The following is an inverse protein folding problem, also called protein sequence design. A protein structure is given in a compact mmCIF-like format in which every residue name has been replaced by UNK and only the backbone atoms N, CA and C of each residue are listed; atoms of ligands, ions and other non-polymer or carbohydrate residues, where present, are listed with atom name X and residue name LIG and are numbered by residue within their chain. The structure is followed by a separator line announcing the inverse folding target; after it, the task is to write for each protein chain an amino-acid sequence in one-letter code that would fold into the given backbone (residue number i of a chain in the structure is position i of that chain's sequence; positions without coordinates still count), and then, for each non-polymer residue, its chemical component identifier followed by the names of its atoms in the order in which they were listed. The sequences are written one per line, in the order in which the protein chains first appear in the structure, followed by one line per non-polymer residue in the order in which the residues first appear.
data_IF_192455567867
#
_entry.id   IF_192455567867
#
_cell.length_a   1.000
_cell.length_b   1.000
_cell.length_c   1.000
_cell.angle_alpha   90.00
_cell.angle_beta   90.00
_cell.angle_gamma   90.00
#
_symmetry.space_group_name_H-M   'P 1'
#
loop_
_entity.id
_entity.type
_entity.pdbx_description
1 polymer ?
#
# COMPACT_ATOMS: atom_id res chain seq x y z
N UNK A 1 -27.50 13.49 -1.54
CA UNK A 1 -27.73 12.29 -2.21
C UNK A 1 -27.38 11.98 -1.07
N UNK A 2 -27.99 10.39 -0.98
CA UNK A 2 -27.67 9.15 0.16
C UNK A 2 -26.95 8.16 -0.98
N UNK A 3 -25.74 8.18 -0.97
CA UNK A 3 -24.66 7.14 -1.28
C UNK A 3 -24.70 5.70 -0.79
N UNK A 4 -24.91 4.96 -2.08
CA UNK A 4 -25.33 3.50 -1.44
C UNK A 4 -23.84 3.11 -1.58
N UNK A 5 -24.03 1.60 -0.70
CA UNK A 5 -23.35 0.55 -0.99
C UNK A 5 -22.75 -0.46 -2.33
N UNK A 6 -21.76 -0.35 -2.96
CA UNK A 6 -21.68 -1.33 -4.16
C UNK A 6 -22.26 -2.71 -3.98
N UNK A 7 -22.65 -2.78 -4.67
CA UNK A 7 -23.14 -4.68 -4.79
C UNK A 7 -21.86 -5.54 -5.38
N UNK A 8 -21.97 -6.65 -5.14
CA UNK A 8 -20.30 -7.67 -4.84
C UNK A 8 -19.78 -7.82 -6.59
N UNK A 9 -20.57 -7.71 -7.97
CA UNK A 9 -20.64 -7.41 -9.18
C UNK A 9 -19.67 -6.49 -9.42
N UNK A 10 -19.87 -5.60 -8.57
CA UNK A 10 -19.11 -4.06 -9.21
C UNK A 10 -18.08 -4.08 -8.39
N UNK A 11 -17.94 -4.77 -7.41
CA UNK A 11 -16.93 -4.84 -6.17
C UNK A 11 -15.61 -5.41 -6.75
N UNK A 12 -16.05 -7.01 -7.80
CA UNK A 12 -15.49 -7.83 -7.97
C UNK A 12 -14.89 -7.34 -9.37
N UNK A 13 -15.92 -6.27 -10.19
CA UNK A 13 -15.22 -5.66 -11.49
C UNK A 13 -14.11 -4.94 -10.80
N UNK A 14 -14.43 -3.81 -9.98
CA UNK A 14 -13.16 -2.58 -9.58
C UNK A 14 -12.03 -3.57 -8.90
N UNK A 15 -11.94 -5.09 -8.40
CA UNK A 15 -10.83 -5.67 -7.97
C UNK A 15 -10.39 -5.93 -9.47
N UNK A 16 -10.68 -6.35 -10.20
CA UNK A 16 -10.05 -6.78 -11.57
C UNK A 16 -9.49 -4.78 -12.76
N UNK A 17 -10.49 -4.04 -12.13
CA UNK A 17 -9.50 -2.90 -12.57
C UNK A 17 -8.38 -2.65 -12.01
N UNK A 18 -8.61 -2.48 -10.47
CA UNK A 18 -7.36 -2.24 -10.08
C UNK A 18 -5.74 -2.81 -10.01
N UNK A 19 -6.00 -4.05 -10.17
CA UNK A 19 -4.94 -5.12 -10.64
C UNK A 19 -4.23 -4.82 -12.05
N UNK A 20 -5.48 -4.56 -13.30
CA UNK A 20 -5.10 -3.90 -14.33
C UNK A 20 -3.80 -2.25 -14.48
N UNK A 21 -4.55 -1.57 -13.60
CA UNK A 21 -4.29 -0.44 -12.96
C UNK A 21 -2.30 -0.34 -13.00
N UNK A 22 -2.26 -1.55 -11.81
CA UNK A 22 -1.22 -1.69 -10.92
C UNK A 22 0.00 -2.59 -11.66
N UNK A 23 -0.94 -3.35 -12.97
CA UNK A 23 0.16 -4.29 -14.12
C UNK A 23 0.32 -3.07 -15.48
N UNK A 24 -0.25 -2.16 -15.30
CA UNK A 24 0.52 -0.84 -16.42
C UNK A 24 1.41 0.70 -15.92
N UNK A 25 0.81 -0.12 -14.36
CA UNK A 25 1.21 1.62 -13.43
C UNK A 25 2.71 2.02 -14.07
N UNK A 26 3.77 2.68 -15.03
CA UNK A 26 4.66 3.42 -15.18
C UNK A 26 5.14 4.14 -13.83
N UNK A 27 6.00 4.02 -13.46
CA UNK A 27 7.35 4.47 -12.23
C UNK A 27 6.95 6.31 -12.61
N UNK A 28 6.64 7.31 -11.39
CA UNK A 28 6.73 8.42 -11.81
C UNK A 28 5.27 9.34 -12.68
N UNK A 29 4.65 8.66 -13.17
CA UNK A 29 3.06 9.15 -13.18
C UNK A 29 2.22 8.94 -11.92
N UNK A 30 1.54 10.22 -11.52
CA UNK A 30 1.11 10.51 -10.36
C UNK A 30 -0.34 10.37 -10.46
N UNK A 31 -1.32 9.85 -11.89
CA UNK A 31 -2.69 10.08 -12.03
C UNK A 31 -2.83 7.99 -11.91
N UNK A 32 -1.88 7.27 -12.15
CA UNK A 32 -1.52 6.22 -11.89
C UNK A 32 -1.76 5.72 -10.49
N UNK A 33 -1.07 6.45 -9.91
CA UNK A 33 -0.94 6.10 -8.21
C UNK A 33 -2.36 6.55 -7.50
N UNK A 34 -2.48 7.83 -7.80
CA UNK A 34 -4.34 8.20 -7.37
C UNK A 34 -5.35 7.23 -7.71
N UNK A 35 -5.45 7.04 -8.95
CA UNK A 35 -6.53 5.88 -9.58
C UNK A 35 -6.45 4.32 -8.45
N UNK A 36 -5.35 4.13 -9.18
CA UNK A 36 -4.77 2.70 -7.94
C UNK A 36 -5.46 3.03 -6.23
N UNK A 37 -5.19 4.17 -5.43
CA UNK A 37 -5.25 4.51 -4.73
C UNK A 37 -7.08 4.73 -4.38
N UNK A 38 -7.94 5.59 -5.41
CA UNK A 38 -9.19 5.49 -5.53
C UNK A 38 -9.74 4.30 -6.00
N UNK A 39 -9.39 3.25 -6.23
CA UNK A 39 -9.99 2.00 -6.81
C UNK A 39 -9.47 1.19 -5.30
N UNK A 40 -8.42 1.05 -4.67
CA UNK A 40 -8.63 0.38 -3.54
C UNK A 40 -9.63 1.01 -2.27
N UNK A 41 -9.59 2.12 -1.54
CA UNK A 41 -10.63 2.64 -1.26
C UNK A 41 -11.95 2.52 -1.73
N UNK A 42 -12.50 2.32 -2.83
CA UNK A 42 -13.61 1.60 -3.11
C UNK A 42 -14.09 0.07 -2.98
N UNK A 43 -13.08 -0.30 -2.82
CA UNK A 43 -13.03 -2.00 -2.40
C UNK A 43 -13.19 -1.96 -0.78
N UNK A 44 -12.38 -1.01 -0.36
CA UNK A 44 -12.08 -1.09 1.13
C UNK A 44 -13.17 -0.62 2.10
N UNK A 45 -14.30 0.44 1.75
CA UNK A 45 -15.13 1.18 1.68
C UNK A 45 -16.77 0.43 1.36
N UNK A 46 -16.55 -0.26 0.24
CA UNK A 46 -17.76 -0.49 -0.58
C UNK A 46 -19.04 0.89 -1.04
N UNK A 47 -17.94 1.82 -0.95
CA UNK A 47 -19.10 3.27 -1.10
C UNK A 47 -19.19 3.65 -2.77
N UNK A 48 -20.22 4.33 -3.21
CA UNK A 48 -20.50 5.06 -4.72
C UNK A 48 -19.37 6.11 -4.70
N UNK A 49 -19.63 6.83 -3.63
CA UNK A 49 -18.52 7.87 -3.80
C UNK A 49 -17.39 7.54 -3.71
N UNK A 50 -16.53 6.92 -3.17
CA UNK A 50 -15.46 6.67 -4.15
C UNK A 50 -15.53 5.90 -4.97
N UNK A 51 -16.17 5.18 -5.82
CA UNK A 51 -16.40 4.72 -7.12
C UNK A 51 -16.84 6.22 -8.40
N UNK A 52 -17.08 7.01 -8.06
CA UNK A 52 -17.47 8.58 -8.42
C UNK A 52 -16.08 9.23 -8.50
N UNK A 53 -15.39 9.05 -7.44
CA UNK A 53 -13.83 9.70 -7.13
C UNK A 53 -12.87 8.91 -8.50
N UNK A 54 -12.81 7.52 -8.49
CA UNK A 54 -11.73 6.98 -9.04
C UNK A 54 -12.19 7.19 -10.40
N UNK A 55 -13.67 7.00 -10.80
CA UNK A 55 -14.26 7.38 -12.31
C UNK A 55 -13.98 8.80 -12.55
N UNK A 56 -13.73 9.91 -11.95
CA UNK A 56 -13.28 11.48 -12.02
C UNK A 56 -11.96 11.20 -12.31
N UNK A 57 -10.69 10.54 -11.63
CA UNK A 57 -9.67 9.73 -11.54
C UNK A 57 -9.49 9.37 -13.28
N UNK A 58 -9.84 8.69 -13.43
CA UNK A 58 -9.51 7.39 -14.67
C UNK A 58 -9.77 8.08 -15.97
N UNK A 59 -10.83 9.30 -16.40
CA UNK A 59 -11.07 10.53 -17.43
C UNK A 59 -10.27 11.28 -17.21
N UNK A 60 -9.22 11.75 -15.93
CA UNK A 60 -7.80 12.64 -16.49
C UNK A 60 -6.60 11.97 -16.67
N UNK A 61 -6.85 10.58 -16.63
CA UNK A 61 -5.68 9.80 -17.70
C UNK A 61 -5.72 10.12 -19.40
N UNK A 62 -4.59 10.50 -20.10
CA UNK A 62 -4.18 10.28 -21.30
C UNK A 62 -5.10 9.35 -21.73
N UNK A 63 -5.57 8.91 -22.95
CA UNK A 63 -6.93 8.41 -23.77
C UNK A 63 -5.90 6.62 -24.40
N UNK A 64 -4.64 6.82 -24.55
CA UNK A 64 -3.63 5.73 -25.14
C UNK A 64 -3.32 4.75 -23.76
N UNK A 65 -3.23 5.35 -22.59
CA UNK A 65 -3.03 4.85 -21.05
C UNK A 65 -4.39 3.70 -20.43
N UNK A 66 -5.59 4.72 -20.96
CA UNK A 66 -7.09 4.32 -20.59
C UNK A 66 -7.31 2.59 -21.06
N UNK A 67 -6.57 3.42 -22.69
CA UNK A 67 -7.28 2.70 -23.32
C UNK A 67 -6.55 1.07 -23.38
N UNK A 68 -5.06 0.96 -23.08
CA UNK A 68 -4.19 0.28 -22.31
C UNK A 68 -4.84 -0.61 -21.43
N UNK A 69 -5.28 0.24 -20.43
CA UNK A 69 -5.99 -0.17 -19.11
C UNK A 69 -7.01 -0.95 -19.14
N UNK A 70 -7.95 -0.81 -20.40
CA UNK A 70 -9.00 -0.90 -20.35
C UNK A 70 -8.92 -3.04 -21.55
N UNK A 71 -8.21 -2.83 -21.95
CA UNK A 71 -7.81 -3.65 -22.96
C UNK A 71 -6.79 -5.05 -21.91
N UNK A 72 -6.26 -4.23 -21.36
CA UNK A 72 -6.00 -5.23 -19.66
C UNK A 72 -6.61 -5.66 -18.51
N UNK A 73 -7.56 -4.81 -18.33
CA UNK A 73 -9.15 -5.06 -17.45
C UNK A 73 -9.87 -6.27 -18.13
N UNK A 74 -9.80 -6.08 -19.09
CA UNK A 74 -10.67 -6.96 -20.12
C UNK A 74 -9.63 -8.68 -20.33
N UNK A 75 -8.49 -8.26 -20.19
CA UNK A 75 -7.42 -9.87 -20.23
C UNK A 75 -7.72 -10.26 -18.76
N UNK A 76 -7.50 -9.81 -17.77
CA UNK A 76 -7.57 -10.34 -16.28
C UNK A 76 -9.31 -10.78 -16.00
N UNK A 77 -10.10 -9.83 -16.55
CA UNK A 77 -11.63 -10.26 -15.76
C UNK A 77 -11.68 -11.75 -16.87
N UNK A 78 -11.50 -12.36 -18.18
CA UNK A 78 -11.53 -13.10 -18.60
C UNK A 78 -10.50 -14.50 -18.26
N UNK A 79 -9.15 -13.98 -17.89
CA UNK A 79 -8.53 -14.89 -16.73
C UNK A 79 -8.90 -15.39 -15.58
N UNK A 80 -9.88 -14.68 -14.64
CA UNK A 80 -10.58 -14.33 -13.55
C UNK A 80 -11.80 -15.50 -13.83
N UNK A 81 -12.92 -15.81 -14.99
CA UNK A 81 -13.86 -16.63 -15.15
C UNK A 81 -12.75 -17.85 -15.94
N UNK A 82 -12.05 -17.36 -16.30
CA UNK A 82 -11.43 -19.34 -17.15
C UNK A 82 -10.56 -19.84 -15.61
N UNK A 83 -10.45 -19.32 -14.73
CA UNK A 83 -9.49 -20.31 -13.51
C UNK A 83 -10.70 -20.77 -12.81
N UNK A 84 -12.06 -20.05 -13.36
CA UNK A 84 -12.65 -21.25 -12.05
C UNK A 84 -13.29 -22.40 -12.99
N UNK A 85 -13.07 -22.40 -13.80
CA UNK A 85 -13.26 -24.29 -14.50
C UNK A 85 -12.65 -25.16 -14.46
N UNK A 86 -10.62 -24.44 -14.58
CA UNK A 86 -9.36 -25.23 -14.02
C UNK A 86 -9.20 -25.61 -13.19
N UNK A 87 -9.65 -25.14 -11.94
CA UNK A 87 -9.44 -24.88 -10.77
C UNK A 87 -10.39 -26.52 -9.59
N UNK A 88 -11.44 -26.99 -10.57
CA UNK A 88 -12.29 -27.75 -10.87
C UNK A 88 -11.90 -29.35 -11.01
N UNK A 89 -10.42 -28.92 -12.05
CA UNK A 89 -10.53 -30.25 -12.42
C UNK A 89 -9.17 -31.18 -11.86
N UNK A 90 -8.27 -29.93 -10.72
CA UNK A 90 -7.56 -30.25 -10.08
C UNK A 90 -7.18 -30.99 -9.16
N UNK A 91 -8.48 -30.74 -8.35
CA UNK A 91 -8.56 -31.30 -7.39
C UNK A 91 -9.18 -32.64 -7.06
N UNK A 92 -9.72 -33.72 -8.18
CA UNK A 92 -9.79 -34.79 -8.61
C UNK A 92 -8.50 -35.86 -8.69
N UNK A 93 -7.64 -35.56 -8.33
CA UNK A 93 -6.50 -36.50 -8.59
C UNK A 93 -4.88 -36.49 -8.11
N UNK A 94 -4.97 -36.83 -6.73
CA UNK A 94 -4.35 -37.38 -5.91
C UNK A 94 -5.13 -37.93 -4.57
N UNK A 95 -5.44 -39.12 -4.77
CA UNK A 95 -5.50 -40.59 -3.75
C UNK A 95 -4.22 -41.17 -3.70
N UNK A 96 -3.34 -40.92 -2.60
CA UNK A 96 -2.50 -41.91 -1.61
C UNK A 96 -1.53 -43.20 -2.78
N UNK A 97 -0.71 -43.78 -1.97
CA UNK A 97 -0.89 -44.00 -0.46
C UNK A 97 0.56 -43.56 0.11
N UNK A 98 0.87 -43.99 1.45
CA UNK A 98 2.00 -43.69 2.22
C UNK A 98 3.43 -44.18 2.36
N UNK A 99 4.48 -43.92 2.77
CA UNK A 99 5.36 -44.14 3.34
C UNK A 99 6.10 -42.58 3.57
N UNK A 100 7.36 -42.85 4.22
CA UNK A 100 7.13 -43.51 6.04
C UNK A 100 7.50 -42.69 7.17
N UNK A 101 8.29 -42.86 8.14
CA UNK A 101 8.37 -41.94 9.53
C UNK A 101 9.83 -42.79 9.32
N UNK A 102 11.49 -41.58 9.64
CA UNK A 102 12.40 -41.39 10.50
C UNK A 102 12.49 -40.78 12.02
N UNK A 103 12.78 -41.32 12.63
CA UNK A 103 12.76 -40.20 13.90
C UNK A 103 13.71 -39.20 14.42
N UNK A 104 13.33 -38.40 14.99
CA UNK A 104 14.03 -37.44 15.95
C UNK A 104 15.50 -37.06 14.98
N UNK A 105 15.43 -35.42 15.31
CA UNK A 105 16.12 -34.59 15.91
C UNK A 105 15.87 -33.24 16.14
N UNK A 106 16.02 -32.71 17.39
CA UNK A 106 15.41 -31.12 18.21
C UNK A 106 16.46 -30.38 17.28
N UNK A 107 16.04 -29.13 18.24
CA UNK A 107 15.97 -27.93 16.58
C UNK A 107 17.47 -27.23 16.83
N UNK A 108 17.91 -26.74 15.84
CA UNK A 108 19.21 -25.90 15.96
C UNK A 108 18.83 -24.59 14.63
N UNK A 109 18.65 -23.20 15.27
CA UNK A 109 18.84 -22.41 14.53
C UNK A 109 18.51 -21.90 13.36
N UNK A 110 16.59 -21.49 13.60
CA UNK A 110 16.12 -20.40 11.79
C UNK A 110 17.46 -19.28 11.55
N UNK A 111 18.19 -19.69 10.50
CA UNK A 111 18.64 -19.21 9.73
C UNK A 111 17.83 -17.99 8.61
N UNK A 112 16.99 -17.05 9.95
CA UNK A 112 16.00 -16.25 9.05
C UNK A 112 16.75 -14.93 9.17
N UNK A 113 17.76 -14.69 8.87
CA UNK A 113 18.89 -13.00 9.33
C UNK A 113 19.25 -12.78 8.02
N UNK A 114 19.44 -11.56 7.41
CA UNK A 114 19.44 -10.51 7.73
C UNK A 114 18.41 -9.32 6.71
N UNK A 115 17.28 -8.93 7.01
CA UNK A 115 16.67 -7.83 6.42
C UNK A 115 15.32 -6.93 7.31
N UNK A 116 14.81 -7.30 7.69
CA UNK A 116 13.56 -7.30 8.54
C UNK A 116 14.33 -7.10 9.84
N UNK A 117 15.38 -7.93 10.38
CA UNK A 117 15.89 -7.33 11.68
C UNK A 117 16.87 -6.27 11.98
N UNK A 118 17.60 -6.44 10.81
CA UNK A 118 18.78 -4.73 10.71
C UNK A 118 17.67 -3.70 10.75
N UNK A 119 16.15 -3.38 9.42
CA UNK A 119 15.47 -2.38 9.84
C UNK A 119 14.76 -2.48 11.46
N UNK A 120 14.26 -2.95 11.77
CA UNK A 120 14.32 -3.11 13.17
C UNK A 120 15.19 -2.93 14.60
N UNK A 121 16.75 -3.01 13.99
CA UNK A 121 17.93 -2.83 14.69
C UNK A 121 17.95 -0.98 14.51
N UNK A 122 17.79 -0.76 13.09
CA UNK A 122 17.50 0.79 13.26
C UNK A 122 15.98 2.21 13.57
N UNK A 123 15.28 1.41 14.93
CA UNK A 123 14.73 2.58 15.07
C UNK A 123 15.05 2.88 15.89
N UNK A 124 15.38 4.65 15.93
CA UNK A 124 15.67 5.80 16.76
C UNK A 124 14.44 5.33 17.74
N UNK A 125 14.11 5.15 18.72
CA UNK A 125 13.19 5.17 19.66
C UNK A 125 13.35 6.45 20.37
N UNK A 126 12.62 7.58 20.37
CA UNK A 126 11.92 8.59 20.85
C UNK A 126 13.24 9.74 21.69
N UNK A 127 14.26 9.59 20.80
CA UNK A 127 15.20 11.05 21.32
C UNK A 127 15.45 11.69 20.33
N UNK A 128 15.58 11.62 18.78
CA UNK A 128 15.44 12.75 17.91
C UNK A 128 14.29 13.80 18.45
N UNK A 129 13.41 13.67 18.82
CA UNK A 129 12.04 14.79 18.54
C UNK A 129 12.31 15.72 19.98
N UNK A 130 13.28 14.96 21.31
CA UNK A 130 13.76 16.05 22.09
C UNK A 130 14.83 16.50 21.93
N UNK A 131 15.73 15.72 21.42
CA UNK A 131 17.30 16.60 21.02
C UNK A 131 16.39 18.03 20.15
N UNK A 132 15.82 17.72 19.15
CA UNK A 132 15.74 18.85 18.14
C UNK A 132 14.78 19.94 19.23
N UNK A 133 13.87 19.70 19.98
CA UNK A 133 13.28 20.27 20.87
C UNK A 133 14.17 21.32 22.31
N UNK A 134 14.88 20.36 23.32
CA UNK A 134 15.97 20.96 23.20
C UNK A 134 16.98 21.72 22.78
N UNK A 135 17.56 21.61 21.49
CA UNK A 135 18.35 22.37 20.95
C UNK A 135 17.64 23.84 20.47
N UNK A 136 16.37 23.81 20.09
CA UNK A 136 15.10 24.93 19.98
C UNK A 136 15.29 25.99 20.87
N UNK A 137 14.87 25.27 22.49
CA UNK A 137 15.02 26.04 23.90
C UNK A 137 16.47 26.36 24.32
N UNK A 138 17.33 25.66 23.33
CA UNK A 138 18.79 26.26 23.81
C UNK A 138 19.28 27.43 23.09
N UNK A 139 18.57 27.39 21.96
CA UNK A 139 18.59 28.69 21.30
C UNK A 139 17.92 29.87 21.14
N UNK A 140 16.65 29.64 21.99
CA UNK A 140 15.99 30.45 22.10
C UNK A 140 16.21 31.11 23.47
N UNK A 141 17.10 30.84 24.33
CA UNK A 141 17.74 31.34 25.65
C UNK A 141 18.57 31.78 25.22
N UNK A 142 19.63 31.33 24.20
CA UNK A 142 19.99 32.25 23.85
C UNK A 142 19.99 33.33 23.10
N UNK A 143 19.26 33.38 22.49
CA UNK A 143 18.19 35.03 21.72
C UNK A 143 18.17 35.80 22.70
N UNK A 144 17.61 35.17 23.76
CA UNK A 144 16.82 35.82 24.78
C UNK A 144 18.22 36.67 25.88
N UNK A 145 18.98 35.44 26.07
CA UNK A 145 20.07 36.36 27.07
C UNK A 145 20.80 37.47 26.22
N UNK A 146 21.29 37.72 24.49
CA UNK A 146 21.87 38.42 23.65
C UNK A 146 20.93 39.55 23.53
N UNK A 147 19.74 39.70 23.66
CA UNK A 147 18.96 40.70 23.66
C UNK A 147 18.74 41.55 25.12
N UNK A 148 18.77 40.72 26.31
CA UNK A 148 19.22 41.27 27.39
C UNK A 148 20.34 41.95 27.98
N UNK A 149 21.78 42.19 26.99
CA UNK A 149 22.93 42.60 26.91
C UNK A 149 22.71 43.51 26.17
N UNK A 150 21.80 44.51 25.70
CA UNK A 150 21.38 45.49 24.86
C UNK A 150 20.91 46.20 25.81
N UNK A 151 20.23 46.02 26.81
CA UNK A 151 20.00 47.25 27.52
C UNK A 151 20.91 48.20 28.02
N UNK A 152 21.55 49.67 26.98
CA UNK A 152 22.51 50.32 27.93
C UNK A 152 22.19 50.60 29.19
N UNK A 153 22.46 50.57 30.11
CA UNK A 153 22.94 51.30 31.78
C UNK A 153 23.16 52.77 31.41
N UNK A 154 22.10 53.77 31.17
CA UNK A 154 22.64 55.08 30.91
C UNK A 154 22.32 55.59 32.33
N UNK A 155 23.37 55.89 32.92
CA UNK A 155 23.86 56.52 33.95
C UNK A 155 24.36 57.63 33.25
#
# INVERSE_FOLDING_TARGET
MPHGTLDRETLEAVGVLARAVDGERVPGVLECRLLANALRRTLDSGRELELAEASRVFRTLDADLRDRIVARARQEARQARGQGTDAARQAVTQEGPAAERPAAAEPKARAGTNFLAALNGLRPAASSRNAARDRLRAAVDTQRRVGQRTEPTLD
#
